data_IF_590807187572
#
_entry.id   IF_590807187572
#
_cell.length_a   1.000
_cell.length_b   1.000
_cell.length_c   1.000
_cell.angle_alpha   90.00
_cell.angle_beta   90.00
_cell.angle_gamma   90.00
#
_symmetry.space_group_name_H-M   'P 1'
#
loop_
_entity.id
_entity.type
_entity.pdbx_description
1 polymer ?
#
# COMPACT_ATOMS: atom_id res chain seq x y z
N UNK A 1 40.56 -63.43 -30.83
CA UNK A 1 40.78 -62.35 -31.79
C UNK A 1 40.70 -60.79 -31.43
N UNK A 2 41.38 -60.35 -31.78
CA UNK A 2 42.08 -58.88 -30.82
C UNK A 2 40.95 -57.84 -31.22
N UNK A 3 40.33 -56.84 -30.62
CA UNK A 3 39.78 -55.39 -30.63
C UNK A 3 40.61 -54.55 -29.61
N UNK A 4 41.58 -53.80 -30.53
CA UNK A 4 42.45 -52.83 -30.04
C UNK A 4 42.40 -51.88 -29.00
N UNK A 5 43.37 -52.13 -28.09
CA UNK A 5 43.28 -49.99 -27.31
C UNK A 5 44.19 -49.21 -28.09
N UNK A 6 43.47 -48.24 -26.76
CA UNK A 6 44.38 -47.05 -27.08
C UNK A 6 44.83 -46.21 -25.71
N UNK A 7 45.42 -46.10 -24.95
CA UNK A 7 45.74 -44.83 -24.05
C UNK A 7 46.34 -43.81 -24.93
N UNK A 8 45.95 -42.67 -24.54
CA UNK A 8 46.73 -41.39 -24.37
C UNK A 8 46.89 -40.40 -23.31
N UNK A 9 47.22 -40.07 -22.98
CA UNK A 9 48.16 -39.84 -21.87
C UNK A 9 47.53 -38.69 -21.10
N UNK A 10 47.24 -38.04 -19.97
CA UNK A 10 47.06 -36.74 -18.91
C UNK A 10 48.41 -35.94 -18.84
N UNK A 11 48.81 -34.54 -19.02
CA UNK A 11 49.51 -34.04 -18.62
C UNK A 11 49.21 -31.95 -18.53
N UNK A 12 48.84 -31.36 -17.50
CA UNK A 12 48.94 -30.42 -16.72
C UNK A 12 49.30 -29.27 -17.79
N UNK A 13 48.56 -27.85 -17.89
CA UNK A 13 48.48 -26.74 -17.25
C UNK A 13 49.99 -26.11 -17.28
N UNK A 14 49.41 -24.81 -18.34
CA UNK A 14 50.60 -23.18 -18.01
C UNK A 14 49.74 -22.71 -18.79
N UNK A 15 48.78 -21.94 -17.84
CA UNK A 15 49.37 -20.29 -17.64
C UNK A 15 49.37 -19.11 -18.86
N UNK A 16 48.93 -18.07 -18.29
CA UNK A 16 48.68 -16.73 -19.58
C UNK A 16 48.77 -16.16 -20.84
N UNK A 17 47.84 -15.61 -21.08
CA UNK A 17 48.54 -14.32 -21.73
C UNK A 17 46.81 -13.51 -21.93
N UNK A 18 46.34 -12.50 -21.65
CA UNK A 18 44.78 -11.41 -21.48
C UNK A 18 44.67 -11.24 -22.95
N UNK A 19 44.17 -11.32 -23.32
CA UNK A 19 43.46 -9.99 -24.27
C UNK A 19 41.94 -9.70 -24.10
N UNK A 20 41.69 -8.27 -23.71
CA UNK A 20 40.66 -7.71 -23.89
C UNK A 20 40.22 -7.44 -24.64
N UNK A 21 38.43 -7.36 -24.75
CA UNK A 21 37.77 -6.79 -25.64
C UNK A 21 36.17 -6.31 -25.05
N UNK A 22 36.23 -5.29 -23.91
CA UNK A 22 35.13 -5.27 -23.70
C UNK A 22 33.97 -4.62 -24.60
N UNK A 23 32.79 -4.98 -24.80
CA UNK A 23 31.42 -4.26 -24.96
C UNK A 23 30.75 -4.92 -24.11
N UNK A 24 30.31 -3.90 -23.12
CA UNK A 24 29.30 -3.50 -22.10
C UNK A 24 28.29 -3.15 -22.71
N UNK A 25 27.11 -3.81 -22.83
CA UNK A 25 25.88 -3.52 -23.26
C UNK A 25 24.95 -3.49 -22.09
N UNK A 26 25.72 -2.01 -21.43
CA UNK A 26 24.43 -1.61 -20.56
C UNK A 26 23.65 -1.07 -21.49
N UNK A 27 22.48 -1.52 -21.05
CA UNK A 27 21.59 -1.02 -21.14
C UNK A 27 20.66 -0.10 -19.84
N UNK A 28 21.46 1.32 -19.60
CA UNK A 28 20.95 2.31 -19.07
C UNK A 28 20.31 2.97 -19.74
N UNK A 29 18.82 3.35 -19.32
CA UNK A 29 18.17 3.98 -19.96
C UNK A 29 16.78 3.49 -18.83
N UNK A 30 16.52 4.35 -17.92
CA UNK A 30 15.48 4.59 -17.36
C UNK A 30 15.51 4.86 -15.91
N UNK A 31 15.95 5.96 -15.82
CA UNK A 31 16.15 7.10 -14.66
C UNK A 31 15.04 7.25 -14.25
N UNK A 32 14.10 6.34 -13.52
CA UNK A 32 13.20 6.60 -12.75
C UNK A 32 13.03 5.65 -11.45
N UNK A 33 13.07 6.37 -10.55
CA UNK A 33 13.22 5.52 -9.10
C UNK A 33 12.25 4.03 -8.84
N UNK A 34 13.45 3.41 -8.12
CA UNK A 34 13.03 1.73 -7.84
C UNK A 34 11.81 1.95 -7.20
N UNK A 35 10.48 1.58 -7.58
CA UNK A 35 9.52 1.47 -7.16
C UNK A 35 8.23 0.78 -8.25
N UNK A 36 7.80 -0.57 -7.77
CA UNK A 36 7.25 -1.82 -9.10
C UNK A 36 6.34 -1.21 -10.30
N UNK A 37 6.78 -0.93 -11.26
CA UNK A 37 5.99 -0.42 -12.49
C UNK A 37 4.63 -1.41 -12.47
N UNK A 38 3.54 -0.27 -11.87
CA UNK A 38 2.25 -1.12 -11.98
C UNK A 38 1.75 -1.02 -10.27
N UNK A 39 2.45 -0.74 -9.09
CA UNK A 39 1.93 -0.56 -7.94
C UNK A 39 1.83 1.06 -7.48
N UNK A 40 0.56 1.39 -6.59
CA UNK A 40 0.74 2.65 -6.40
C UNK A 40 1.04 2.55 -4.76
N UNK A 41 1.30 1.05 -4.16
CA UNK A 41 2.26 1.09 -2.96
C UNK A 41 2.32 -0.17 -2.83
N UNK A 42 3.77 -0.65 -1.73
CA UNK A 42 4.10 -2.25 -1.51
C UNK A 42 4.16 -2.01 -0.33
N UNK A 43 3.98 -3.09 0.79
CA UNK A 43 3.89 -3.15 1.81
C UNK A 43 4.44 -4.69 1.64
N UNK A 44 5.86 -5.08 2.43
CA UNK A 44 6.02 -6.09 2.77
C UNK A 44 6.27 -7.15 1.52
N UNK A 45 6.00 -6.89 0.41
CA UNK A 45 6.50 -7.32 -0.81
C UNK A 45 5.13 -7.35 -1.34
N UNK A 46 3.72 -7.43 -0.70
CA UNK A 46 2.73 -6.94 -1.51
C UNK A 46 2.56 -5.90 -2.08
N UNK A 47 1.49 -5.62 -3.54
CA UNK A 47 1.63 -4.51 -4.09
C UNK A 47 -0.49 -4.20 -3.83
N UNK A 48 -0.19 -2.41 -3.95
CA UNK A 48 -2.13 -1.90 -4.50
C UNK A 48 -1.75 -2.03 -5.87
N UNK A 49 -2.17 -1.97 -6.75
CA UNK A 49 -2.06 -1.93 -8.09
C UNK A 49 -2.56 -0.44 -8.50
N UNK A 50 -1.95 0.16 -9.32
CA UNK A 50 -2.79 1.38 -10.46
C UNK A 50 -4.17 1.33 -10.74
N UNK A 51 -4.29 -0.32 -11.17
CA UNK A 51 -5.97 -0.66 -12.07
C UNK A 51 -6.88 -0.26 -10.84
N UNK A 52 -6.57 -0.92 -9.88
CA UNK A 52 -7.45 -1.06 -8.86
C UNK A 52 -7.52 0.28 -8.04
N UNK A 53 -6.59 1.37 -7.93
CA UNK A 53 -7.30 2.71 -7.59
C UNK A 53 -7.96 3.34 -8.05
N UNK A 54 -7.77 3.08 -9.79
CA UNK A 54 -8.45 4.03 -10.55
C UNK A 54 -9.76 3.62 -10.71
N UNK A 55 -9.72 2.06 -10.43
CA UNK A 55 -11.31 1.60 -10.54
C UNK A 55 -12.13 1.69 -9.66
N UNK A 56 -11.37 1.73 -7.98
CA UNK A 56 -11.85 2.18 -7.14
C UNK A 56 -12.56 3.97 -7.06
N UNK A 57 -11.78 4.87 -7.39
CA UNK A 57 -11.81 6.52 -7.84
C UNK A 57 -12.71 6.48 -8.89
N UNK A 58 -12.98 5.94 -10.12
CA UNK A 58 -14.00 5.88 -10.59
C UNK A 58 -15.94 5.33 -10.02
N UNK A 59 -15.34 4.17 -9.33
CA UNK A 59 -16.62 3.96 -8.61
C UNK A 59 -16.87 5.08 -7.43
N UNK A 60 -16.11 5.45 -6.75
CA UNK A 60 -16.25 6.41 -5.70
C UNK A 60 -16.68 8.02 -6.54
N UNK A 61 -16.44 7.56 -7.61
CA UNK A 61 -17.03 9.02 -8.53
C UNK A 61 -18.07 8.96 -9.11
N UNK A 62 -18.55 7.65 -9.50
CA UNK A 62 -20.07 7.72 -9.89
C UNK A 62 -20.86 7.42 -8.89
N UNK A 63 -20.59 7.09 -7.70
CA UNK A 63 -21.54 7.12 -6.18
C UNK A 63 -21.68 8.58 -5.75
N UNK A 64 -20.58 9.50 -5.99
CA UNK A 64 -20.78 10.92 -5.53
C UNK A 64 -21.56 11.55 -6.66
N UNK A 65 -21.21 11.21 -7.71
CA UNK A 65 -22.13 12.19 -8.58
C UNK A 65 -23.63 11.57 -8.94
N UNK A 66 -23.97 10.58 -8.05
CA UNK A 66 -25.63 10.58 -8.13
C UNK A 66 -26.48 11.54 -6.93
N UNK A 67 -25.45 11.91 -6.15
CA UNK A 67 -25.92 12.98 -4.99
C UNK A 67 -25.64 14.33 -5.56
N UNK A 68 -26.65 15.07 -5.33
CA UNK A 68 -26.87 16.45 -5.93
C UNK A 68 -25.61 17.22 -4.85
N UNK A 69 -25.26 16.77 -3.57
CA UNK A 69 -25.11 17.44 -2.58
C UNK A 69 -23.60 17.07 -2.58
N UNK A 70 -23.21 16.27 -3.02
CA UNK A 70 -21.79 15.59 -2.88
C UNK A 70 -21.09 16.02 -3.59
N UNK A 71 -19.47 16.41 -3.31
CA UNK A 71 -18.69 17.27 -4.25
C UNK A 71 -17.36 15.99 -4.75
N UNK A 72 -17.02 15.96 -5.47
CA UNK A 72 -15.86 15.02 -6.44
C UNK A 72 -14.35 15.91 -6.13
N UNK A 73 -13.28 15.16 -5.99
CA UNK A 73 -12.38 15.44 -6.15
C UNK A 73 -11.09 14.83 -6.01
N UNK A 74 -10.69 14.20 -7.56
CA UNK A 74 -10.18 13.52 -7.93
C UNK A 74 -8.91 13.11 -6.93
N UNK A 75 -7.88 14.27 -6.63
CA UNK A 75 -6.56 14.10 -6.26
C UNK A 75 -7.32 13.47 -4.24
N UNK A 76 -8.39 14.34 -4.08
CA UNK A 76 -8.61 13.73 -2.79
C UNK A 76 -9.14 12.25 -2.48
N UNK A 77 -9.53 11.98 -3.37
CA UNK A 77 -10.61 10.56 -3.21
C UNK A 77 -8.93 9.86 -3.98
N UNK A 78 -8.46 9.57 -4.54
CA UNK A 78 -6.84 8.71 -4.97
C UNK A 78 -6.30 8.63 -3.59
N UNK A 79 -5.89 9.80 -3.09
CA UNK A 79 -5.24 9.91 -1.82
C UNK A 79 -5.77 8.97 -0.98
N UNK A 80 -7.06 9.19 -0.79
CA UNK A 80 -6.85 8.80 0.43
C UNK A 80 -7.94 7.15 0.06
N UNK A 81 -7.63 6.78 -1.43
CA UNK A 81 -8.22 5.36 -1.38
C UNK A 81 -7.09 4.62 -1.82
N UNK A 82 -5.87 5.45 -2.18
CA UNK A 82 -4.19 4.58 -1.84
C UNK A 82 -3.85 4.52 -0.24
N UNK A 83 -3.99 5.47 0.58
CA UNK A 83 -3.75 5.32 1.77
C UNK A 83 -4.91 3.95 2.41
N UNK A 84 -6.19 4.07 2.43
CA UNK A 84 -6.53 2.76 2.44
C UNK A 84 -6.56 1.49 2.37
N UNK A 85 -6.01 1.41 1.04
CA UNK A 85 -5.31 0.42 0.13
C UNK A 85 -4.13 -0.43 0.87
N UNK A 86 -3.29 1.01 0.93
CA UNK A 86 -1.89 0.74 2.32
C UNK A 86 -2.37 0.25 2.93
N UNK A 87 -3.33 0.81 4.66
CA UNK A 87 -3.25 0.17 5.24
C UNK A 87 -3.99 -0.90 5.46
N UNK A 88 -4.86 -1.55 4.49
CA UNK A 88 -5.09 -3.11 3.99
C UNK A 88 -4.45 -4.11 4.62
N UNK A 89 -3.56 -3.79 3.72
CA UNK A 89 -2.29 -4.46 3.26
C UNK A 89 -1.41 -4.64 5.02
N UNK A 90 -1.20 -3.50 5.58
CA UNK A 90 -0.79 -3.45 6.79
C UNK A 90 -1.74 -4.37 7.68
N UNK A 91 -2.79 -4.01 7.48
CA UNK A 91 -3.77 -5.27 8.70
C UNK A 91 -3.79 -6.56 8.68
N UNK A 92 -3.74 -6.94 6.90
CA UNK A 92 -3.68 -8.19 6.58
C UNK A 92 -2.73 -9.06 7.71
N UNK A 93 -1.35 -8.33 7.10
CA UNK A 93 -0.25 -8.57 7.63
C UNK A 93 0.06 -9.12 9.11
N UNK A 94 -0.82 -8.09 9.91
CA UNK A 94 -1.08 -7.93 11.27
C UNK A 94 -1.71 -9.33 11.99
N UNK A 95 -3.11 -9.30 11.03
CA UNK A 95 -3.73 -10.51 10.87
C UNK A 95 -3.05 -11.75 10.57
N UNK A 96 -2.26 -11.89 9.96
CA UNK A 96 -1.18 -13.35 9.59
C UNK A 96 -0.76 -13.57 10.76
N UNK A 97 0.36 -12.25 11.28
CA UNK A 97 1.14 -12.52 12.40
C UNK A 97 0.91 -12.71 13.65
N UNK A 98 -0.45 -12.25 13.67
CA UNK A 98 -0.92 -13.00 14.67
C UNK A 98 -2.09 -13.90 14.69
N UNK A 99 -2.16 -14.19 14.18
CA UNK A 99 -3.13 -15.46 13.85
C UNK A 99 -4.40 -15.06 14.41
N UNK A 100 -4.77 -14.23 13.68
CA UNK A 100 -6.38 -14.21 14.18
C UNK A 100 -7.14 -14.20 13.06
N UNK A 101 -8.68 -14.78 13.16
CA UNK A 101 -9.19 -14.91 12.03
C UNK A 101 -10.74 -14.27 12.10
N UNK A 102 -11.12 -13.41 10.83
CA UNK A 102 -12.16 -12.42 10.60
C UNK A 102 -13.29 -14.10 9.94
N UNK A 103 -14.16 -13.56 10.17
CA UNK A 103 -14.93 -14.57 9.77
C UNK A 103 -16.31 -13.86 8.99
N UNK A 104 -16.92 -14.14 8.02
CA UNK A 104 -18.18 -13.35 7.27
C UNK A 104 -19.06 -13.07 7.89
N UNK A 105 -19.76 -14.04 9.40
CA UNK A 105 -20.79 -13.82 10.32
C UNK A 105 -20.35 -12.47 10.94
N UNK A 106 -19.17 -12.19 11.47
CA UNK A 106 -18.32 -11.20 12.12
C UNK A 106 -18.46 -9.91 10.96
N UNK A 107 -18.28 -9.67 9.74
CA UNK A 107 -18.09 -8.66 8.66
C UNK A 107 -19.74 -7.88 8.75
N UNK A 108 -20.30 -9.16 8.26
CA UNK A 108 -22.35 -8.88 7.90
C UNK A 108 -22.45 -8.25 9.27
N UNK A 109 -22.04 -8.76 10.31
CA UNK A 109 -22.59 -8.01 11.74
C UNK A 109 -22.37 -6.48 11.72
N UNK A 110 -21.15 -6.36 11.88
CA UNK A 110 -20.97 -5.11 12.01
C UNK A 110 -21.12 -3.72 10.52
N UNK A 111 -22.00 -5.09 9.29
CA UNK A 111 -22.27 -4.41 8.27
C UNK A 111 -23.59 -3.75 8.64
N UNK A 112 -24.79 -4.18 9.51
CA UNK A 112 -26.13 -4.41 9.59
C UNK A 112 -25.98 -4.06 10.85
N UNK A 113 -25.58 -4.23 11.52
CA UNK A 113 -25.78 -3.17 13.16
C UNK A 113 -25.38 -1.74 12.72
N UNK A 114 -24.53 -1.56 11.68
CA UNK A 114 -24.32 0.23 11.00
C UNK A 114 -25.15 0.35 10.53
N UNK A 115 -25.82 -0.17 9.37
CA UNK A 115 -26.88 0.21 8.23
C UNK A 115 -27.95 0.57 9.55
N UNK A 116 -28.36 -0.64 10.42
CA UNK A 116 -29.89 -0.67 11.48
C UNK A 116 -29.68 0.71 12.47
N UNK A 117 -29.12 0.81 13.05
CA UNK A 117 -28.30 1.25 14.27
C UNK A 117 -27.69 2.84 13.32
N UNK A 118 -27.24 3.61 12.94
CA UNK A 118 -26.77 4.68 12.07
C UNK A 118 -27.49 5.08 10.92
N UNK A 119 -27.91 4.11 10.18
CA UNK A 119 -28.21 5.16 9.27
C UNK A 119 -30.27 4.31 9.24
N UNK A 120 -30.66 4.30 10.29
CA UNK A 120 -32.34 3.48 10.27
C UNK A 120 -32.35 2.40 9.00
N UNK A 121 -31.66 2.07 9.10
CA UNK A 121 -31.64 0.66 7.51
C UNK A 121 -31.15 1.19 6.23
N UNK A 122 -31.17 2.08 6.08
CA UNK A 122 -30.81 2.96 5.30
C UNK A 122 -29.40 2.36 4.33
N UNK A 123 -29.66 1.42 3.57
CA UNK A 123 -28.13 0.84 3.20
C UNK A 123 -27.27 2.11 1.64
N UNK A 124 -28.23 2.70 0.93
CA UNK A 124 -27.70 3.45 0.20
C UNK A 124 -27.20 4.43 0.68
N UNK A 125 -27.61 5.76 1.81
CA UNK A 125 -27.11 6.51 2.65
C UNK A 125 -25.62 5.87 3.37
N UNK A 126 -25.94 4.69 4.00
CA UNK A 126 -24.27 4.29 4.50
C UNK A 126 -23.32 4.05 3.66
N UNK A 127 -23.68 3.38 2.36
CA UNK A 127 -22.62 3.29 1.51
C UNK A 127 -21.95 4.86 0.70
N UNK A 128 -23.31 5.66 0.62
CA UNK A 128 -23.07 6.95 -0.02
C UNK A 128 -22.06 8.05 1.18
N UNK A 129 -22.46 7.76 2.53
CA UNK A 129 -21.54 8.12 3.71
C UNK A 129 -19.90 7.75 3.66
N UNK A 130 -20.06 6.37 3.49
CA UNK A 130 -18.74 5.74 3.65
C UNK A 130 -18.02 5.83 1.95
N UNK A 131 -18.72 6.41 0.62
CA UNK A 131 -18.00 6.88 -0.56
C UNK A 131 -17.60 8.36 0.12
N UNK A 132 -17.84 9.14 1.09
CA UNK A 132 -17.72 10.60 1.07
C UNK A 132 -16.82 10.67 1.73
N UNK A 133 -16.73 9.64 2.99
CA UNK A 133 -15.87 10.20 4.01
C UNK A 133 -14.57 9.01 3.96
N UNK A 134 -14.62 8.30 3.80
CA UNK A 134 -13.52 7.18 3.32
C UNK A 134 -13.15 6.93 2.33
N UNK A 135 -13.47 7.17 0.86
CA UNK A 135 -13.57 6.79 -0.51
C UNK A 135 -13.65 5.35 -0.80
N UNK A 136 -14.57 4.75 0.21
CA UNK A 136 -14.57 3.28 0.14
C UNK A 136 -15.80 3.31 -0.72
N UNK A 137 -15.31 3.14 -2.09
CA UNK A 137 -16.68 2.31 -2.81
C UNK A 137 -17.74 1.80 -2.82
N UNK A 138 -19.03 0.97 -3.34
CA UNK A 138 -19.76 0.30 -3.04
C UNK A 138 -19.44 -1.95 -2.48
N UNK A 139 -18.67 -1.78 -3.67
CA UNK A 139 -17.74 -2.89 -4.21
C UNK A 139 -16.27 -3.35 -2.84
N UNK A 140 -16.13 -2.56 -2.16
CA UNK A 140 -15.24 -2.52 -1.41
C UNK A 140 -15.53 -2.67 0.31
N UNK A 141 -16.87 -2.54 0.35
CA UNK A 141 -17.82 -2.33 1.69
C UNK A 141 -17.17 -3.51 2.61
N UNK A 142 -17.11 -4.61 2.20
CA UNK A 142 -16.88 -6.06 2.66
C UNK A 142 -14.99 -6.23 3.03
N UNK A 143 -14.74 -5.46 2.32
CA UNK A 143 -13.30 -5.74 2.66
C UNK A 143 -12.91 -4.69 3.64
N UNK A 144 -13.83 -3.41 3.56
CA UNK A 144 -13.78 -2.29 4.68
C UNK A 144 -14.00 -2.98 6.09
N UNK A 145 -14.97 -3.38 5.95
CA UNK A 145 -15.74 -4.09 7.37
C UNK A 145 -14.82 -4.84 8.09
N UNK A 146 -14.25 -5.66 6.99
CA UNK A 146 -13.45 -6.81 7.79
C UNK A 146 -11.76 -6.40 8.18
N UNK A 147 -11.38 -5.25 7.82
CA UNK A 147 -10.51 -4.78 8.68
C UNK A 147 -11.03 -3.79 9.66
N UNK A 148 -12.15 -3.74 9.58
CA UNK A 148 -12.56 -3.20 11.15
C UNK A 148 -12.79 -4.20 11.61
N UNK A 149 -13.51 -5.12 11.62
CA UNK A 149 -13.26 -6.64 12.55
C UNK A 149 -11.83 -6.94 12.97
N UNK A 150 -10.91 -6.93 11.92
CA UNK A 150 -9.67 -7.07 12.03
C UNK A 150 -9.26 -6.41 13.13
N UNK A 151 -9.05 -4.82 12.76
CA UNK A 151 -8.36 -4.61 14.17
C UNK A 151 -9.12 -4.14 15.33
N UNK A 152 -10.56 -4.54 15.50
CA UNK A 152 -10.83 -5.06 17.24
C UNK A 152 -10.20 -6.50 17.33
N UNK A 153 -10.05 -7.23 17.10
CA UNK A 153 -9.68 -8.73 17.02
C UNK A 153 -8.33 -8.90 17.60
N UNK A 154 -7.35 -7.82 16.92
CA UNK A 154 -5.72 -7.31 17.12
C UNK A 154 -5.95 -6.93 18.46
N UNK A 155 -6.74 -5.66 18.01
CA UNK A 155 -6.68 -5.16 19.85
C UNK A 155 -7.38 -5.56 21.00
N UNK A 156 -8.08 -7.00 20.85
CA UNK A 156 -8.34 -7.50 21.72
C UNK A 156 -7.32 -8.50 21.84
N UNK A 157 -6.51 -8.91 20.84
CA UNK A 157 -5.32 -10.34 21.41
C UNK A 157 -4.41 -9.40 21.83
N UNK A 158 -3.68 -8.21 21.58
CA UNK A 158 -2.85 -7.96 22.03
C UNK A 158 -2.60 -7.39 23.43
N UNK A 159 -3.86 -7.08 23.97
CA UNK A 159 -4.25 -6.53 24.95
C UNK A 159 -5.44 -7.12 26.00
N UNK A 160 -5.98 -8.82 26.01
CA UNK A 160 -6.93 -8.90 26.84
C UNK A 160 -7.76 -8.31 27.63
N UNK A 161 -7.02 -7.99 28.55
CA UNK A 161 -7.70 -7.51 29.56
C UNK A 161 -7.31 -5.66 29.27
N UNK A 162 -7.16 -5.02 28.81
CA UNK A 162 -7.00 -3.70 28.59
C UNK A 162 -8.20 -2.81 28.31
N UNK A 163 -8.44 -1.62 28.84
CA UNK A 163 -9.83 -0.57 28.49
C UNK A 163 -9.99 -0.81 26.95
N UNK A 164 -10.76 -0.19 26.23
CA UNK A 164 -10.86 0.45 24.99
C UNK A 164 -10.04 0.89 24.51
N UNK A 165 -9.57 2.25 25.39
CA UNK A 165 -8.43 2.96 24.86
C UNK A 165 -7.04 2.27 25.08
N UNK A 166 -6.68 1.95 25.80
CA UNK A 166 -5.74 0.90 26.11
C UNK A 166 -5.35 -0.28 24.79
N UNK A 167 -6.56 -1.01 24.29
CA UNK A 167 -6.85 -1.50 23.36
C UNK A 167 -6.19 -0.92 21.78
N UNK A 168 -6.81 0.35 21.78
CA UNK A 168 -6.60 1.22 20.75
C UNK A 168 -5.30 1.74 20.58
N UNK A 169 -4.36 2.39 21.47
CA UNK A 169 -2.99 2.46 22.09
C UNK A 169 -2.03 1.61 21.51
N UNK A 170 -2.18 0.71 22.73
CA UNK A 170 -1.85 -0.95 21.77
C UNK A 170 -1.80 -1.24 20.16
N UNK A 171 -2.97 -1.30 19.70
CA UNK A 171 -2.95 -1.54 18.24
C UNK A 171 -2.29 -0.37 17.72
N UNK A 172 -1.95 0.88 17.90
CA UNK A 172 -1.48 1.71 17.44
C UNK A 172 -0.17 1.57 17.22
N UNK A 173 0.38 1.16 18.49
CA UNK A 173 1.98 1.42 18.59
C UNK A 173 2.50 0.03 17.97
N UNK A 174 1.26 -1.30 18.04
CA UNK A 174 1.68 -1.85 16.78
C UNK A 174 1.86 -1.92 15.70
N UNK A 175 0.99 -1.19 15.03
CA UNK A 175 1.15 -0.67 13.54
C UNK A 175 2.24 0.00 13.23
N UNK A 176 2.68 1.09 14.16
CA UNK A 176 3.81 1.85 13.86
C UNK A 176 5.03 0.74 13.30
N UNK A 177 5.05 0.45 14.57
CA UNK A 177 5.98 -0.81 14.71
C UNK A 177 5.87 -2.29 13.36
N UNK A 178 4.87 -2.48 13.21
CA UNK A 178 5.24 -3.36 11.96
C UNK A 178 5.16 -2.80 10.50
N UNK A 179 4.67 -1.45 10.44
CA UNK A 179 4.78 -0.68 9.34
C UNK A 179 5.95 -0.53 9.33
N UNK A 180 6.61 0.17 10.17
CA UNK A 180 8.43 0.48 10.23
C UNK A 180 8.87 -1.07 9.73
N UNK A 181 9.01 -2.26 10.52
CA UNK A 181 9.38 -3.59 10.01
C UNK A 181 8.85 -4.16 7.82
N UNK A 182 7.40 -3.52 7.81
CA UNK A 182 7.66 -3.92 6.19
C UNK A 182 7.96 -3.37 5.25
N UNK A 183 9.05 -2.25 5.69
CA UNK A 183 9.40 -1.35 4.25
C UNK A 183 8.29 -0.73 3.45
N UNK A 184 7.02 -0.08 3.95
CA UNK A 184 5.90 0.24 3.46
C UNK A 184 6.47 1.40 2.26
N UNK A 185 6.57 1.71 1.31
CA UNK A 185 6.66 2.35 -0.11
C UNK A 185 5.09 2.79 -0.58
N UNK A 186 5.57 4.36 -0.99
CA UNK A 186 4.67 4.68 -1.67
C UNK A 186 4.83 5.11 -2.85
N UNK A 187 3.87 5.17 -4.45
CA UNK A 187 4.62 5.88 -5.64
C UNK A 187 4.30 7.48 -5.22
N UNK A 188 5.47 8.06 -5.40
CA UNK A 188 5.53 9.43 -5.04
C UNK A 188 4.64 10.75 -5.29
N UNK A 189 3.75 10.65 -6.46
CA UNK A 189 2.61 11.07 -7.17
C UNK A 189 1.32 10.67 -6.29
N UNK A 190 1.23 10.14 -5.14
CA UNK A 190 0.35 9.67 -4.75
C UNK A 190 0.73 10.48 -2.67
N UNK A 191 1.88 10.76 -2.60
CA UNK A 191 2.37 11.00 -1.29
C UNK A 191 3.59 10.09 -0.83
N UNK A 192 3.96 10.66 0.54
CA UNK A 192 4.89 9.47 1.09
C UNK A 192 4.14 9.19 2.34
N UNK A 193 4.52 7.63 2.60
CA UNK A 193 4.08 6.99 3.98
C UNK A 193 4.73 7.68 5.21
N UNK A 194 3.92 7.90 6.33
CA UNK A 194 4.05 8.28 7.84
C UNK A 194 3.90 6.94 8.58
N UNK A 195 5.29 6.25 8.56
CA UNK A 195 5.23 4.67 9.42
C UNK A 195 4.58 5.35 10.92
N UNK A 196 4.81 6.30 11.51
CA UNK A 196 4.82 6.90 12.95
C UNK A 196 2.90 7.06 13.08
N UNK A 197 2.35 7.47 11.88
CA UNK A 197 1.05 7.95 11.86
C UNK A 197 0.04 6.09 11.29
N UNK A 198 1.11 5.38 10.78
CA UNK A 198 0.78 4.75 9.90
C UNK A 198 -0.57 4.98 8.89
N UNK A 199 0.14 6.06 8.13
CA UNK A 199 -0.90 6.33 7.10
C UNK A 199 -0.55 7.66 6.36
N UNK A 200 -0.68 7.78 5.23
CA UNK A 200 -0.43 8.85 4.16
C UNK A 200 -0.32 10.30 4.86
N UNK A 201 0.79 10.81 4.39
CA UNK A 201 1.12 11.80 5.39
C UNK A 201 0.67 13.08 3.44
N UNK A 202 0.49 14.72 3.66
CA UNK A 202 0.00 15.38 2.71
C UNK A 202 1.25 15.05 1.70
N UNK A 203 0.16 15.23 0.54
CA UNK A 203 0.75 15.50 -1.03
C UNK A 203 2.09 16.55 -1.10
N UNK A 204 3.20 16.53 -0.97
CA UNK A 204 4.26 17.79 -1.00
C UNK A 204 3.89 18.38 -2.38
N UNK A 205 3.46 19.68 -2.23
CA UNK A 205 3.54 20.47 -3.65
C UNK A 205 4.79 21.06 -3.99
N UNK A 206 5.33 20.94 -3.59
CA UNK A 206 7.42 21.33 -3.60
C UNK A 206 7.64 21.34 -5.34
N UNK A 207 6.89 20.69 -6.60
CA UNK A 207 7.12 20.84 -7.93
C UNK A 207 6.52 21.97 -8.00
N UNK A 208 5.64 23.22 -7.17
CA UNK A 208 5.30 24.33 -7.58
C UNK A 208 5.77 25.47 -6.93
N UNK A 209 6.61 25.28 -6.78
CA UNK A 209 8.12 26.35 -6.26
C UNK A 209 8.38 26.86 -7.45
N UNK A 210 8.21 27.84 -7.74
CA UNK A 210 9.04 28.35 -8.93
C UNK A 210 10.99 28.82 -8.50
N UNK A 211 11.87 27.89 -8.83
CA UNK A 211 13.02 27.63 -8.86
C UNK A 211 13.45 29.33 -7.66
N UNK A 212 13.36 29.41 -6.99
CA UNK A 212 14.43 30.81 -6.60
C UNK A 212 15.72 30.61 -7.19
N UNK A 213 15.93 30.88 -8.54
CA UNK A 213 17.34 31.32 -8.76
C UNK A 213 18.14 32.48 -7.85
N UNK A 214 19.18 32.24 -7.30
CA UNK A 214 19.83 33.07 -6.09
C UNK A 214 20.44 34.42 -7.21
N UNK A 215 19.62 35.43 -6.37
CA UNK A 215 20.03 37.19 -7.28
C UNK A 215 21.54 37.20 -6.60
N UNK A 216 22.27 36.96 -7.44
CA UNK A 216 23.90 37.63 -6.87
C UNK A 216 23.19 39.11 -7.05
N UNK A 217 23.46 39.79 -5.55
CA UNK A 217 23.30 41.55 -5.33
C UNK A 217 24.86 41.76 -5.94
N UNK A 218 24.22 43.40 -6.68
CA UNK A 218 25.28 44.22 -7.57
C UNK A 218 25.97 45.20 -6.16
N UNK A 219 27.25 45.16 -5.48
CA UNK A 219 27.73 45.54 -4.75
C UNK A 219 27.43 47.62 -5.15
N UNK A 220 27.23 48.25 -4.29
CA UNK A 220 27.81 49.80 -3.88
C UNK A 220 27.22 49.95 -2.59
#
# INVERSE_FOLDING_TARGET
MTSKGIHVRSARLRRTAVVAAAVVATFALGACGADAPGAAAVVGGQEVKLAQVADSVAEVRAQLLADPKATFSEAKVTATNVNRLTRHLVVQEAVRRLGVTVTQAAIDDIISSSVDGQFGGNRARFELVLAIQQSVPASAIEAFAGDVVAQNLLAAKLLPDGTQEAQGNGLRDYFVKLSGSLEVRVAARFGVWDPAKDSLGPVSNELSAPGVVPSSAPSN
#
